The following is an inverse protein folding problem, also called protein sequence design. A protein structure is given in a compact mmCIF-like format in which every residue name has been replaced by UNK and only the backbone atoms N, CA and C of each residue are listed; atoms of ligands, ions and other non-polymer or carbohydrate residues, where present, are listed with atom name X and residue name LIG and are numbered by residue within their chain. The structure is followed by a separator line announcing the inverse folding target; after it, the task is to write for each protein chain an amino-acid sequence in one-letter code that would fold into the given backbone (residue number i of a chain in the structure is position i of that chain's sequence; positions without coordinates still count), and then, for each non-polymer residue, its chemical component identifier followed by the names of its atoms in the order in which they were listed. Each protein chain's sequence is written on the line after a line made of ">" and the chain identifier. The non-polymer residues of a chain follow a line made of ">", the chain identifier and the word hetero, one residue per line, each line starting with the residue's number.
data_IF_332362152230
#
_entry.id   IF_332362152230
#
_cell.length_a   1.000
_cell.length_b   1.000
_cell.length_c   1.000
_cell.angle_alpha   90.00
_cell.angle_beta   90.00
_cell.angle_gamma   90.00
#
_symmetry.space_group_name_H-M   'P 1'
#
loop_
_entity.id
_entity.type
_entity.pdbx_description
1 polymer ?
#
# COMPACT_ATOMS: atom_id res chain seq x y z
N UNK A 1 -91.31 65.77 -86.69
CA UNK A 1 -91.91 65.05 -85.88
C UNK A 1 -90.21 63.98 -85.67
N UNK A 2 -90.25 64.92 -84.60
CA UNK A 2 -89.34 64.25 -83.51
C UNK A 2 -90.28 63.18 -82.11
N UNK A 3 -89.94 62.07 -82.32
CA UNK A 3 -90.47 61.32 -81.03
C UNK A 3 -89.26 61.08 -80.00
N UNK A 4 -89.01 61.78 -79.36
CA UNK A 4 -88.32 62.10 -78.18
C UNK A 4 -89.07 60.96 -77.33
N UNK A 5 -88.55 59.31 -77.20
CA UNK A 5 -89.08 58.38 -76.96
C UNK A 5 -87.98 58.95 -75.01
N UNK A 6 -89.18 59.13 -74.51
CA UNK A 6 -88.94 59.20 -73.06
C UNK A 6 -88.93 57.85 -72.93
N UNK A 7 -87.66 57.46 -72.51
CA UNK A 7 -86.79 56.39 -71.52
C UNK A 7 -87.70 56.58 -70.03
N UNK A 8 -88.64 55.96 -69.51
CA UNK A 8 -89.15 55.51 -68.45
C UNK A 8 -88.25 55.05 -67.78
N UNK A 9 -87.13 56.09 -66.85
CA UNK A 9 -86.21 55.23 -65.91
C UNK A 9 -87.01 55.06 -64.26
N UNK A 10 -87.93 53.83 -64.46
CA UNK A 10 -88.88 54.19 -63.34
C UNK A 10 -88.47 52.75 -62.77
N UNK A 11 -87.49 52.96 -62.07
CA UNK A 11 -86.90 51.72 -61.52
C UNK A 11 -86.25 51.98 -60.13
N UNK A 12 -85.20 53.12 -59.98
CA UNK A 12 -84.63 53.56 -58.74
C UNK A 12 -84.80 54.96 -58.91
N UNK A 13 -85.16 55.46 -57.81
CA UNK A 13 -84.73 57.31 -57.63
C UNK A 13 -83.63 57.67 -56.56
N UNK A 14 -82.94 58.26 -57.27
CA UNK A 14 -81.26 58.46 -57.09
C UNK A 14 -81.65 58.50 -55.12
N UNK A 15 -82.73 58.89 -54.12
CA UNK A 15 -82.82 58.39 -53.01
C UNK A 15 -82.79 57.07 -52.22
N UNK A 16 -82.99 56.10 -53.76
CA UNK A 16 -82.86 54.79 -52.78
C UNK A 16 -82.06 54.58 -53.20
N UNK A 17 -80.82 54.96 -54.18
CA UNK A 17 -79.20 54.46 -54.19
C UNK A 17 -78.56 55.24 -53.01
N UNK A 18 -78.71 56.59 -52.50
CA UNK A 18 -78.37 57.15 -51.46
C UNK A 18 -78.50 56.24 -50.33
N UNK A 19 -79.49 56.00 -49.81
CA UNK A 19 -80.01 54.61 -49.24
C UNK A 19 -79.26 53.40 -48.61
N UNK A 20 -79.12 52.89 -50.14
CA UNK A 20 -78.44 51.64 -49.82
C UNK A 20 -76.93 51.86 -50.02
N UNK A 21 -76.27 53.06 -50.51
CA UNK A 21 -75.18 53.13 -49.72
C UNK A 21 -74.77 53.28 -48.90
N UNK A 22 -75.17 53.93 -47.89
CA UNK A 22 -75.15 54.38 -46.52
C UNK A 22 -75.48 53.44 -45.96
N UNK A 23 -76.53 51.93 -46.53
CA UNK A 23 -76.27 50.78 -45.51
C UNK A 23 -75.20 50.18 -45.68
N UNK A 24 -74.53 50.22 -46.70
CA UNK A 24 -73.59 49.21 -47.12
C UNK A 24 -72.14 50.08 -46.68
N UNK A 25 -71.65 51.03 -46.27
CA UNK A 25 -71.31 51.52 -45.61
C UNK A 25 -71.09 51.71 -44.55
N UNK A 26 -72.40 51.74 -43.33
CA UNK A 26 -72.68 50.60 -42.02
C UNK A 26 -72.04 49.56 -41.98
N UNK A 27 -72.50 48.45 -43.48
CA UNK A 27 -72.45 46.93 -43.16
C UNK A 27 -70.52 46.49 -43.43
N UNK A 28 -69.55 47.58 -44.04
CA UNK A 28 -68.54 47.85 -44.41
C UNK A 28 -67.85 48.37 -43.07
N UNK A 29 -68.31 49.13 -42.08
CA UNK A 29 -67.68 49.80 -41.12
C UNK A 29 -68.11 48.27 -39.62
N UNK A 30 -68.77 47.54 -39.77
CA UNK A 30 -69.19 47.07 -38.74
C UNK A 30 -68.34 45.89 -39.36
N UNK A 31 -68.31 45.29 -40.38
CA UNK A 31 -67.39 44.24 -40.94
C UNK A 31 -65.96 44.64 -40.51
N UNK A 32 -65.63 45.94 -40.72
CA UNK A 32 -64.12 46.33 -40.58
C UNK A 32 -64.07 46.31 -39.01
N UNK A 33 -64.46 46.71 -37.84
CA UNK A 33 -64.39 46.29 -36.70
C UNK A 33 -64.36 45.14 -36.48
N UNK A 34 -65.45 43.88 -36.46
CA UNK A 34 -65.13 42.54 -36.23
C UNK A 34 -63.71 42.24 -36.76
N UNK A 35 -63.31 42.50 -38.24
CA UNK A 35 -61.93 42.11 -38.67
C UNK A 35 -60.96 42.33 -37.55
N UNK A 36 -60.76 44.40 -37.11
CA UNK A 36 -60.06 44.78 -36.22
C UNK A 36 -60.33 43.24 -35.10
N UNK A 37 -61.45 43.28 -34.21
CA UNK A 37 -61.47 42.35 -33.01
C UNK A 37 -60.80 41.33 -33.53
N UNK A 38 -61.21 40.62 -34.42
CA UNK A 38 -60.64 38.67 -34.79
C UNK A 38 -59.02 38.85 -34.89
N UNK A 39 -58.70 40.10 -35.86
CA UNK A 39 -56.78 40.17 -35.87
C UNK A 39 -56.05 40.26 -34.35
N UNK A 40 -57.13 41.25 -33.57
CA UNK A 40 -56.68 41.60 -31.76
C UNK A 40 -56.50 39.90 -31.09
N UNK A 41 -57.76 39.35 -30.82
CA UNK A 41 -58.02 38.12 -30.70
C UNK A 41 -57.15 37.33 -31.38
N UNK A 42 -56.60 37.13 -32.44
CA UNK A 42 -55.45 36.15 -33.03
C UNK A 42 -54.20 36.45 -32.22
N UNK A 43 -53.88 37.86 -32.29
CA UNK A 43 -52.48 38.20 -31.71
C UNK A 43 -52.13 37.63 -29.93
N UNK A 44 -53.76 37.90 -29.50
CA UNK A 44 -54.04 37.30 -28.28
C UNK A 44 -53.55 35.77 -27.70
N UNK A 45 -54.18 35.21 -28.95
CA UNK A 45 -54.07 33.77 -28.83
C UNK A 45 -52.21 33.20 -29.22
N UNK A 46 -51.86 33.88 -30.42
CA UNK A 46 -50.81 33.67 -30.36
C UNK A 46 -49.42 33.68 -29.57
N UNK A 47 -49.42 35.27 -28.89
CA UNK A 47 -49.14 35.35 -27.15
C UNK A 47 -49.38 34.70 -26.99
N UNK A 48 -50.29 33.89 -25.93
CA UNK A 48 -51.09 32.97 -25.21
C UNK A 48 -50.13 31.71 -25.48
N UNK A 49 -50.25 31.33 -27.26
CA UNK A 49 -49.31 29.89 -27.00
C UNK A 49 -47.75 29.92 -26.84
N UNK A 50 -47.20 31.05 -27.64
CA UNK A 50 -45.56 31.17 -27.01
C UNK A 50 -45.61 31.56 -25.76
N UNK A 51 -46.30 32.11 -25.10
CA UNK A 51 -46.06 31.46 -23.21
C UNK A 51 -46.54 30.96 -22.66
N UNK A 52 -47.09 29.45 -23.22
CA UNK A 52 -47.00 28.20 -22.74
C UNK A 52 -45.59 27.26 -22.42
N UNK A 53 -45.00 27.85 -21.75
CA UNK A 53 -43.62 26.94 -21.45
C UNK A 53 -44.07 26.13 -20.67
N UNK A 54 -45.11 25.37 -19.82
CA UNK A 54 -45.21 24.72 -19.57
C UNK A 54 -45.17 23.26 -20.34
N UNK A 55 -45.15 23.29 -21.82
CA UNK A 55 -44.81 22.15 -22.60
C UNK A 55 -43.52 22.28 -22.81
N UNK A 56 -42.36 23.09 -22.23
CA UNK A 56 -41.42 23.17 -21.97
C UNK A 56 -40.61 22.47 -21.10
N UNK A 57 -41.00 23.01 -19.79
CA UNK A 57 -41.21 22.39 -18.69
C UNK A 57 -40.94 20.76 -18.26
N UNK A 58 -42.08 20.30 -18.83
CA UNK A 58 -42.47 18.70 -18.45
C UNK A 58 -41.50 17.92 -19.65
N UNK A 59 -40.97 18.73 -20.41
CA UNK A 59 -40.03 17.67 -21.39
C UNK A 59 -38.67 18.21 -20.68
N UNK A 60 -38.18 19.20 -19.95
CA UNK A 60 -36.95 19.39 -19.31
C UNK A 60 -36.41 18.62 -17.61
N UNK A 61 -38.06 18.39 -17.24
CA UNK A 61 -38.14 17.54 -16.36
C UNK A 61 -37.33 16.01 -16.63
N UNK A 62 -38.62 15.53 -17.87
CA UNK A 62 -38.55 14.45 -17.96
C UNK A 62 -36.97 14.31 -18.53
N UNK A 63 -36.29 15.04 -19.10
CA UNK A 63 -34.99 15.09 -19.53
C UNK A 63 -34.11 14.73 -18.21
N UNK A 64 -34.22 15.51 -17.47
CA UNK A 64 -33.58 15.70 -16.12
C UNK A 64 -33.68 14.28 -15.38
N UNK A 65 -34.94 13.57 -15.52
CA UNK A 65 -35.10 12.35 -14.73
C UNK A 65 -34.59 11.59 -15.24
N UNK A 66 -34.42 11.82 -16.84
CA UNK A 66 -33.53 10.63 -17.85
C UNK A 66 -32.22 10.35 -17.24
N UNK A 67 -31.56 11.16 -16.84
CA UNK A 67 -29.49 11.57 -16.52
C UNK A 67 -29.66 10.82 -15.45
N UNK A 68 -31.03 11.39 -14.27
CA UNK A 68 -30.99 10.58 -12.84
C UNK A 68 -31.21 9.04 -12.61
N UNK A 69 -32.04 8.93 -13.62
CA UNK A 69 -31.93 7.53 -13.84
C UNK A 69 -30.73 6.57 -13.91
N UNK A 70 -30.14 6.89 -15.46
CA UNK A 70 -28.79 6.39 -16.16
C UNK A 70 -27.84 6.11 -15.05
N UNK A 71 -27.82 7.57 -14.26
CA UNK A 71 -26.60 7.79 -13.18
C UNK A 71 -26.99 6.39 -12.20
N UNK A 72 -28.14 6.49 -11.44
CA UNK A 72 -28.73 5.85 -10.83
C UNK A 72 -28.31 3.69 -11.14
N UNK A 73 -28.74 3.39 -12.17
CA UNK A 73 -28.36 2.43 -13.00
C UNK A 73 -26.71 2.42 -13.25
N UNK A 74 -26.12 3.23 -13.08
CA UNK A 74 -24.78 2.75 -13.50
C UNK A 74 -24.07 2.48 -11.77
N UNK A 75 -24.83 3.30 -10.83
CA UNK A 75 -24.83 3.02 -9.81
C UNK A 75 -25.06 1.71 -9.03
N UNK A 76 -26.05 1.50 -9.46
CA UNK A 76 -26.57 -0.51 -9.02
C UNK A 76 -25.46 -1.26 -9.88
N UNK A 77 -25.47 -0.61 -11.29
CA UNK A 77 -24.19 -1.60 -11.53
C UNK A 77 -23.14 -2.30 -10.59
N UNK A 78 -22.48 -0.72 -10.64
CA UNK A 78 -21.52 -0.71 -9.99
C UNK A 78 -20.95 -0.89 -8.46
N UNK A 79 -22.15 -1.16 -7.78
CA UNK A 79 -22.74 -1.73 -6.39
C UNK A 79 -22.85 -3.12 -6.56
N UNK A 80 -23.36 -3.83 -7.40
CA UNK A 80 -23.91 -4.95 -8.04
C UNK A 80 -22.09 -6.16 -7.95
N UNK A 81 -21.25 -4.77 -9.01
CA UNK A 81 -19.98 -5.34 -9.03
C UNK A 81 -18.95 -5.75 -7.78
N UNK A 82 -19.09 -4.63 -7.04
CA UNK A 82 -18.59 -4.39 -6.18
C UNK A 82 -18.75 -5.24 -5.03
N UNK A 83 -20.22 -5.62 -4.65
CA UNK A 83 -20.74 -6.88 -4.07
C UNK A 83 -20.44 -8.41 -4.36
N UNK A 84 -20.34 -8.42 -5.89
CA UNK A 84 -19.56 -9.75 -6.83
C UNK A 84 -18.27 -9.89 -5.96
N UNK A 85 -17.35 -8.60 -6.32
CA UNK A 85 -16.05 -8.45 -5.70
C UNK A 85 -16.07 -9.17 -4.44
N UNK A 86 -16.74 -8.63 -3.46
CA UNK A 86 -16.62 -8.77 -1.75
C UNK A 86 -16.91 -10.66 -1.75
N UNK A 87 -18.57 -10.79 -2.47
CA UNK A 87 -18.75 -12.20 -2.40
C UNK A 87 -17.55 -12.92 -2.91
N UNK A 88 -17.33 -13.22 -4.04
CA UNK A 88 -16.01 -13.83 -4.94
C UNK A 88 -14.71 -14.12 -4.17
N UNK A 89 -14.80 -15.06 -3.53
CA UNK A 89 -13.76 -15.51 -2.55
C UNK A 89 -14.48 -15.34 -0.83
N UNK A 90 -15.58 -15.51 -0.47
CA UNK A 90 -15.53 -16.31 0.67
C UNK A 90 -15.68 -16.91 0.71
N UNK A 91 -15.89 -17.90 -0.40
CA UNK A 91 -15.54 -19.06 -0.17
C UNK A 91 -14.35 -20.21 -0.19
N UNK A 92 -13.32 -19.30 -0.61
CA UNK A 92 -12.04 -19.64 -0.50
C UNK A 92 -11.68 -19.60 1.08
N UNK A 93 -11.77 -18.52 1.67
CA UNK A 93 -11.33 -18.06 2.53
C UNK A 93 -11.76 -19.05 4.13
N UNK A 94 -13.29 -19.30 4.01
CA UNK A 94 -13.88 -20.32 5.12
C UNK A 94 -13.99 -21.53 4.59
N UNK A 95 -13.68 -21.91 3.20
CA UNK A 95 -13.66 -23.58 2.42
C UNK A 95 -12.72 -24.71 3.73
N UNK A 96 -11.58 -24.11 4.84
CA UNK A 96 -11.19 -25.05 5.57
C UNK A 96 -12.39 -25.33 6.31
N UNK A 97 -13.31 -24.02 6.95
CA UNK A 97 -14.09 -23.90 8.16
C UNK A 97 -15.38 -24.61 7.65
N UNK A 98 -16.18 -24.42 6.64
CA UNK A 98 -17.08 -25.41 6.55
C UNK A 98 -16.96 -27.03 6.05
N UNK A 99 -15.92 -27.58 6.04
CA UNK A 99 -15.36 -29.26 5.54
C UNK A 99 -15.86 -29.49 7.06
N UNK A 100 -15.63 -28.93 8.35
CA UNK A 100 -15.81 -29.39 9.50
C UNK A 100 -17.45 -28.70 9.38
N UNK A 101 -18.12 -28.02 9.22
CA UNK A 101 -19.76 -27.86 9.40
C UNK A 101 -20.22 -28.94 8.67
N UNK A 102 -19.84 -29.65 7.73
CA UNK A 102 -20.21 -30.74 6.88
C UNK A 102 -20.46 -31.71 7.36
N UNK A 103 -19.17 -32.26 8.59
CA UNK A 103 -18.94 -32.94 9.59
C UNK A 103 -19.84 -33.88 10.44
N UNK A 104 -20.20 -35.04 10.29
CA UNK A 104 -21.42 -35.93 11.43
C UNK A 104 -20.48 -34.91 12.73
N UNK A 105 -21.14 -35.09 13.67
CA UNK A 105 -20.96 -34.40 15.23
C UNK A 105 -20.40 -35.39 15.69
N UNK A 106 -20.29 -36.97 15.32
CA UNK A 106 -19.95 -38.12 16.27
C UNK A 106 -18.18 -37.53 15.52
N UNK A 107 -18.17 -37.67 14.01
CA UNK A 107 -16.68 -37.37 13.65
C UNK A 107 -15.96 -36.64 14.08
N UNK A 108 -16.88 -35.30 13.88
CA UNK A 108 -16.29 -33.93 14.55
C UNK A 108 -15.39 -34.21 16.58
N UNK A 109 -16.78 -35.04 16.89
CA UNK A 109 -15.58 -35.52 18.57
C UNK A 109 -14.79 -36.65 18.45
N UNK A 110 -15.02 -37.35 17.39
CA UNK A 110 -13.47 -38.13 17.49
C UNK A 110 -12.27 -37.19 17.46
N UNK A 111 -12.47 -36.44 15.87
CA UNK A 111 -11.43 -35.51 15.55
C UNK A 111 -11.06 -34.66 16.58
N UNK A 112 -11.90 -34.09 17.47
CA UNK A 112 -11.27 -33.21 18.69
C UNK A 112 -10.57 -33.73 20.09
N UNK A 113 -11.28 -34.80 20.23
CA UNK A 113 -10.39 -35.81 20.97
C UNK A 113 -9.05 -36.32 20.13
N UNK A 114 -8.84 -36.34 19.78
CA UNK A 114 -7.34 -36.70 18.59
C UNK A 114 -6.41 -35.73 18.55
N UNK A 115 -7.16 -34.56 18.20
CA UNK A 115 -6.68 -33.00 18.67
C UNK A 115 -5.84 -32.55 20.10
N UNK A 116 -6.64 -33.41 20.68
CA UNK A 116 -6.15 -32.88 22.45
C UNK A 116 -5.41 -33.61 22.56
N UNK A 117 -4.93 -34.68 22.30
CA UNK A 117 -4.23 -35.71 22.86
C UNK A 117 -2.74 -35.39 22.06
N UNK A 118 -2.96 -35.30 20.67
CA UNK A 118 -1.80 -34.45 19.82
C UNK A 118 -1.07 -33.29 20.62
N UNK A 119 -2.17 -32.31 21.01
CA UNK A 119 -1.97 -30.75 21.47
C UNK A 119 -1.40 -31.20 22.87
N UNK A 120 -2.04 -31.98 23.72
CA UNK A 120 -0.94 -32.35 25.17
C UNK A 120 0.61 -33.03 24.95
N UNK A 121 1.05 -34.13 23.53
CA UNK A 121 1.86 -34.74 23.73
C UNK A 121 3.04 -33.67 23.09
N UNK A 122 2.41 -32.86 21.89
CA UNK A 122 3.10 -31.52 21.74
C UNK A 122 3.64 -30.40 22.59
N UNK A 123 3.17 -30.52 23.47
CA UNK A 123 2.86 -29.27 24.91
C UNK A 123 4.21 -30.28 25.65
N UNK A 124 4.02 -31.65 25.81
CA UNK A 124 4.88 -32.34 26.89
C UNK A 124 6.38 -32.49 26.19
N UNK A 125 6.37 -32.42 24.74
CA UNK A 125 7.49 -32.79 24.01
C UNK A 125 8.48 -31.27 24.31
N UNK A 126 7.39 -30.31 24.59
CA UNK A 126 7.91 -28.63 24.09
C UNK A 126 8.86 -28.55 25.33
N UNK A 127 8.18 -28.82 26.55
CA UNK A 127 8.98 -28.84 27.72
C UNK A 127 9.96 -29.97 28.04
N UNK A 128 9.98 -31.30 27.85
CA UNK A 128 10.69 -31.74 27.64
C UNK A 128 12.44 -31.03 27.34
N UNK A 129 12.33 -30.60 25.30
CA UNK A 129 13.51 -29.90 24.74
C UNK A 129 13.75 -28.48 25.53
N UNK A 130 12.63 -27.75 26.54
CA UNK A 130 13.19 -27.20 26.82
C UNK A 130 14.17 -27.02 27.91
N UNK A 131 13.55 -27.73 29.09
CA UNK A 131 14.52 -28.58 30.24
C UNK A 131 16.12 -29.19 29.81
N UNK A 132 16.19 -30.06 28.28
CA UNK A 132 17.73 -30.60 27.92
C UNK A 132 18.36 -29.14 27.39
N UNK A 133 17.62 -28.28 26.73
CA UNK A 133 18.08 -27.16 26.11
C UNK A 133 18.85 -26.16 27.10
N UNK A 134 18.11 -26.30 28.38
CA UNK A 134 18.47 -25.31 29.62
C UNK A 134 19.34 -25.94 30.11
N UNK A 135 19.55 -27.42 30.70
CA UNK A 135 21.00 -28.36 31.04
C UNK A 135 22.00 -28.17 30.35
N UNK A 136 21.79 -28.32 28.95
CA UNK A 136 22.89 -28.46 27.88
C UNK A 136 23.97 -27.02 27.84
N UNK A 137 22.81 -25.57 27.90
CA UNK A 137 23.51 -24.53 27.80
C UNK A 137 24.07 -24.27 29.16
N UNK A 138 23.39 -24.37 30.20
CA UNK A 138 24.44 -24.15 31.62
C UNK A 138 25.70 -25.62 32.00
N UNK A 139 26.14 -26.71 31.62
CA UNK A 139 26.60 -27.60 30.90
C UNK A 139 27.76 -26.73 30.36
N UNK A 140 27.08 -25.97 29.04
CA UNK A 140 28.28 -25.38 28.35
C UNK A 140 29.34 -24.17 28.51
N UNK A 141 28.26 -23.83 29.54
CA UNK A 141 28.79 -22.20 30.30
C UNK A 141 29.89 -22.88 31.11
N UNK A 142 29.53 -23.96 32.02
CA UNK A 142 30.05 -24.34 32.91
C UNK A 142 31.83 -24.32 32.25
N UNK A 143 31.58 -25.45 30.91
CA UNK A 143 33.25 -25.90 30.43
C UNK A 143 33.36 -24.71 30.26
N UNK A 144 33.18 -23.28 29.26
CA UNK A 144 33.62 -22.23 28.84
C UNK A 144 33.71 -21.37 29.85
N UNK A 145 33.71 -21.52 31.39
CA UNK A 145 34.27 -20.40 32.19
C UNK A 145 35.57 -21.76 32.61
N UNK A 146 35.42 -23.01 32.55
CA UNK A 146 36.85 -23.72 33.33
C UNK A 146 37.74 -23.23 32.45
N UNK A 147 37.59 -22.95 31.20
CA UNK A 147 38.73 -23.38 29.78
C UNK A 147 39.02 -21.56 29.89
N UNK A 148 38.23 -20.13 30.35
CA UNK A 148 38.83 -18.97 30.27
C UNK A 148 39.29 -19.16 31.77
N UNK A 149 39.00 -20.16 32.61
CA UNK A 149 40.20 -20.07 34.08
C UNK A 149 41.57 -20.86 33.91
N UNK A 150 41.62 -21.63 32.82
CA UNK A 150 42.69 -22.25 32.60
C UNK A 150 43.69 -21.25 31.94
N UNK A 151 42.90 -20.96 30.51
CA UNK A 151 43.60 -19.68 29.83
C UNK A 151 44.35 -18.94 31.01
N UNK A 152 43.33 -18.22 31.80
CA UNK A 152 44.12 -16.57 32.34
C UNK A 152 45.47 -17.46 33.31
N UNK A 153 45.37 -18.72 33.92
CA UNK A 153 46.20 -19.16 34.42
C UNK A 153 47.42 -19.48 33.51
N UNK A 154 47.73 -19.88 32.79
CA UNK A 154 48.48 -19.82 32.02
C UNK A 154 48.90 -18.49 31.47
N UNK A 155 47.94 -18.16 31.58
CA UNK A 155 48.71 -16.15 31.32
C UNK A 155 49.00 -15.51 32.20
N UNK A 156 49.29 -15.89 33.36
CA UNK A 156 49.98 -15.59 34.86
C UNK A 156 50.69 -16.25 34.29
N UNK A 157 50.96 -17.62 34.19
CA UNK A 157 52.24 -18.09 34.67
C UNK A 157 53.23 -18.07 33.90
N UNK A 158 52.89 -17.56 32.66
CA UNK A 158 53.68 -17.33 31.49
C UNK A 158 54.46 -15.40 31.27
N UNK A 159 53.34 -14.84 32.60
CA UNK A 159 54.11 -13.58 33.00
C UNK A 159 54.98 -13.53 33.70
N UNK A 160 54.61 -14.74 35.02
CA UNK A 160 55.81 -14.94 36.39
C UNK A 160 56.89 -15.21 35.53
N UNK A 161 57.10 -16.04 34.73
CA UNK A 161 57.68 -16.95 34.16
C UNK A 161 58.88 -15.76 33.43
N UNK A 162 58.32 -14.87 32.72
CA UNK A 162 59.13 -13.42 31.76
C UNK A 162 59.96 -12.72 32.73
N UNK A 163 59.17 -12.28 34.15
CA UNK A 163 59.44 -11.52 34.87
C UNK A 163 60.60 -12.21 35.74
N UNK A 164 60.78 -13.63 36.16
CA UNK A 164 61.42 -14.24 36.74
C UNK A 164 63.08 -14.35 35.71
N UNK A 165 62.99 -14.91 34.45
CA UNK A 165 63.98 -14.86 33.46
C UNK A 165 64.56 -13.70 32.78
N UNK A 166 63.66 -12.37 33.00
CA UNK A 166 64.32 -10.59 32.91
C UNK A 166 65.07 -10.58 33.87
N UNK A 167 64.83 -10.52 35.34
CA UNK A 167 65.73 -10.80 36.62
C UNK A 167 66.66 -11.81 36.85
N UNK A 168 66.31 -12.83 35.84
CA UNK A 168 68.04 -13.42 36.02
C UNK A 168 68.78 -13.14 34.77
N UNK A 169 68.58 -12.58 33.52
CA UNK A 169 69.01 -12.36 32.06
C UNK A 169 69.67 -10.53 32.71
N UNK A 170 68.97 -10.04 33.91
CA UNK A 170 70.18 -8.35 33.94
C UNK A 170 71.07 -9.36 34.99
N UNK A 171 71.36 -10.60 35.78
CA UNK A 171 72.43 -10.64 36.55
C UNK A 171 73.38 -11.37 36.46
N UNK A 172 72.94 -11.98 34.84
CA UNK A 172 74.22 -12.99 34.11
C UNK A 172 75.46 -12.57 33.69
N UNK A 173 75.19 -11.14 32.99
CA UNK A 173 76.04 -10.08 32.33
C UNK A 173 77.24 -9.71 33.43
N UNK A 174 76.71 -9.35 34.71
CA UNK A 174 77.66 -9.34 35.93
C UNK A 174 78.43 -10.35 36.40
N UNK A 175 78.45 -11.53 36.25
CA UNK A 175 79.06 -12.34 36.39
C UNK A 175 80.28 -12.82 35.74
N UNK A 176 79.50 -12.98 34.10
CA UNK A 176 80.69 -13.05 33.22
C UNK A 176 81.65 -12.59 32.91
N UNK A 177 81.50 -10.96 33.05
CA UNK A 177 82.34 -9.83 32.82
C UNK A 177 83.85 -10.40 34.17
N UNK A 178 83.41 -10.54 35.44
CA UNK A 178 84.65 -10.93 36.55
C UNK A 178 85.04 -12.03 36.42
N UNK A 179 84.57 -13.39 35.32
CA UNK A 179 85.17 -14.29 35.38
C UNK A 179 86.61 -14.44 33.67
N UNK A 180 85.62 -13.30 32.79
CA UNK A 180 86.94 -13.04 31.69
C UNK A 180 88.04 -12.04 32.25
N UNK A 181 87.62 -11.70 33.14
CA UNK A 181 89.30 -10.95 33.13
C UNK A 181 90.29 -11.45 34.37
N UNK A 182 89.75 -12.64 35.09
CA UNK A 182 90.51 -13.61 35.37
C UNK A 182 91.57 -14.99 34.82
N UNK A 183 90.93 -15.14 33.83
CA UNK A 183 91.59 -16.37 33.28
C UNK A 183 92.40 -15.59 32.00
N UNK A 184 92.24 -14.58 31.54
CA UNK A 184 93.39 -13.96 30.22
C UNK A 184 94.71 -13.37 30.78
N UNK A 185 94.77 -13.57 32.41
CA UNK A 185 96.04 -12.95 32.93
C UNK A 185 97.24 -13.96 33.31
N UNK A 186 96.37 -15.56 33.17
CA UNK A 186 97.48 -16.79 33.64
C UNK A 186 97.87 -17.05 32.28
N UNK A 187 97.67 -17.50 31.12
CA UNK A 187 97.94 -18.23 29.94
C UNK A 187 98.24 -17.25 28.99
N UNK A 188 99.49 -17.03 29.38
CA UNK A 188 100.26 -15.18 28.06
C UNK A 188 100.53 -16.27 26.86
N UNK A 189 99.36 -16.34 25.72
CA UNK A 189 99.20 -16.12 24.24
C UNK A 189 97.91 -15.53 24.25
N UNK A 190 99.11 -14.10 22.76
CA UNK A 190 98.81 -13.65 21.91
C UNK A 190 98.27 -14.55 20.58
N UNK A 191 97.06 -14.45 19.96
CA UNK A 191 96.73 -13.43 18.95
C UNK A 191 95.49 -14.12 18.01
N UNK A 192 94.86 -12.51 17.50
CA UNK A 192 93.99 -12.55 16.32
C UNK A 192 94.09 -14.05 15.17
N UNK A 193 92.55 -14.30 14.44
CA UNK A 193 91.85 -13.63 14.39
C UNK A 193 90.90 -14.19 12.87
N UNK A 194 89.77 -13.66 12.47
CA UNK A 194 89.24 -14.06 11.45
C UNK A 194 89.02 -15.89 11.33
N UNK A 195 87.89 -15.70 10.54
CA UNK A 195 86.33 -15.24 10.11
C UNK A 195 85.82 -16.15 10.20
N UNK A 196 84.16 -15.99 10.36
CA UNK A 196 82.91 -17.18 9.84
C UNK A 196 83.35 -17.16 8.45
N UNK A 197 81.32 -18.15 7.57
CA UNK A 197 80.11 -17.56 8.30
C UNK A 197 79.10 -18.27 8.51
N UNK A 198 77.88 -17.99 8.93
CA UNK A 198 76.60 -17.87 8.51
C UNK A 198 76.07 -18.78 7.86
N UNK A 199 74.46 -18.71 8.21
CA UNK A 199 73.30 -19.03 7.48
C UNK A 199 72.45 -20.96 7.57
N UNK A 200 71.02 -20.78 7.47
CA UNK A 200 69.99 -19.64 7.54
C UNK A 200 69.00 -19.88 8.13
N UNK A 201 68.48 -19.33 8.59
CA UNK A 201 66.65 -19.20 9.08
C UNK A 201 66.02 -20.44 7.64
N UNK A 202 64.91 -21.15 8.09
CA UNK A 202 63.91 -21.38 7.04
C UNK A 202 62.13 -21.20 7.62
N UNK A 203 61.93 -20.50 7.50
CA UNK A 203 60.29 -19.92 8.05
C UNK A 203 59.33 -21.28 8.19
N UNK A 204 58.69 -21.80 8.70
CA UNK A 204 57.60 -22.95 8.52
C UNK A 204 56.44 -22.33 8.86
N UNK A 205 55.88 -21.34 7.84
CA UNK A 205 54.32 -20.43 8.63
C UNK A 205 53.33 -21.41 9.21
N UNK A 206 52.82 -20.84 9.96
CA UNK A 206 51.24 -21.42 10.62
C UNK A 206 50.79 -20.95 9.55
N UNK A 207 49.74 -22.10 9.00
CA UNK A 207 48.19 -21.66 8.67
C UNK A 207 47.48 -21.39 9.30
N UNK A 208 47.22 -20.02 9.37
CA UNK A 208 46.11 -18.95 9.78
C UNK A 208 45.13 -20.01 9.56
N UNK A 209 44.15 -20.63 9.34
CA UNK A 209 42.83 -21.35 9.18
C UNK A 209 41.93 -20.08 9.65
N UNK A 210 41.55 -18.85 8.89
CA UNK A 210 40.74 -17.68 9.15
C UNK A 210 38.90 -18.95 8.86
N UNK A 211 38.13 -18.39 9.69
CA UNK A 211 37.16 -19.50 9.39
C UNK A 211 35.91 -17.82 8.34
N UNK A 212 35.25 -18.78 7.57
CA UNK A 212 34.10 -18.54 6.53
C UNK A 212 32.99 -17.63 7.29
N UNK A 213 33.24 -16.34 6.76
CA UNK A 213 32.07 -15.67 7.14
C UNK A 213 30.97 -16.21 6.60
N UNK A 214 29.54 -16.65 7.65
CA UNK A 214 28.04 -17.09 7.38
C UNK A 214 28.14 -16.00 6.35
N UNK A 215 26.90 -16.05 5.48
CA UNK A 215 26.11 -14.61 4.74
C UNK A 215 24.96 -14.68 5.99
N UNK A 216 24.52 -13.60 6.17
CA UNK A 216 23.77 -12.91 6.79
C UNK A 216 22.18 -12.70 5.88
N UNK A 217 21.18 -13.59 6.14
CA UNK A 217 19.61 -13.63 5.61
C UNK A 217 19.51 -12.18 4.95
N UNK A 218 18.85 -11.93 4.11
CA UNK A 218 18.26 -10.51 3.75
C UNK A 218 17.16 -10.05 4.86
N UNK A 219 17.14 -8.98 5.31
CA UNK A 219 15.57 -8.11 5.76
C UNK A 219 15.07 -7.95 4.65
N UNK A 220 13.64 -8.37 4.67
CA UNK A 220 12.99 -8.08 3.67
C UNK A 220 12.19 -6.78 4.42
N UNK A 221 12.63 -5.39 4.38
CA UNK A 221 11.42 -4.55 4.63
C UNK A 221 11.00 -3.63 3.38
N UNK A 222 9.20 -3.67 3.77
CA UNK A 222 8.37 -3.42 3.28
C UNK A 222 6.86 -2.36 3.88
N UNK A 223 8.07 -1.35 3.89
CA UNK A 223 7.37 -0.46 4.62
C UNK A 223 6.41 0.45 3.74
N UNK A 224 5.43 0.39 3.43
CA UNK A 224 4.59 1.35 2.56
C UNK A 224 3.68 2.62 3.71
N UNK A 225 4.28 3.48 3.60
CA UNK A 225 4.44 5.03 4.24
C UNK A 225 2.51 4.89 3.71
N UNK A 226 1.27 4.62 4.68
CA UNK A 226 0.21 5.96 4.28
C UNK A 226 0.54 6.70 4.90
N UNK A 227 0.25 8.23 4.04
CA UNK A 227 0.19 9.18 4.69
C UNK A 227 -1.89 9.25 5.34
N UNK A 228 -1.58 9.41 6.42
CA UNK A 228 -3.08 9.84 6.95
C UNK A 228 -3.49 11.11 7.22
N UNK A 229 -3.90 11.71 6.30
CA UNK A 229 -4.67 12.95 6.47
C UNK A 229 -6.32 13.11 7.54
N UNK A 230 -5.99 13.15 8.73
CA UNK A 230 -7.15 13.88 9.47
C UNK A 230 -7.15 14.61 9.38
N UNK A 231 -8.25 15.16 9.27
CA UNK A 231 -9.39 16.62 9.26
C UNK A 231 -9.99 16.17 10.37
N UNK A 232 -9.62 17.20 11.36
CA UNK A 232 -10.78 17.18 12.43
C UNK A 232 -11.79 18.34 12.31
N UNK A 233 -13.38 17.90 12.39
CA UNK A 233 -13.98 18.51 12.90
C UNK A 233 -14.07 18.49 14.11
#
# INVERSE_FOLDING_TARGET
>A
MEEEKSYNFDGVSTNRLKQQLLEEIRKKDAVQLSMFELRHKITELEAKLNTDNEGSEWKTRYETQLELNDQLEEQIVYLKEKMEKIRGNSSDRLSSIRVYERMPVESLNTLLKQLEKEKRTLESQVKYYALKLEQESKAYQKISNERRTYLAEMSQGSGLHQVSKRQQMDQLPRMQENLVKTCLETLGFSAASVAGPENRTCLGKKALWRPALWPACLHGSSTLAVCQTHLKS
#
